data_IF_017286822212
#
_entry.id   IF_017286822212
#
_cell.length_a   1.000
_cell.length_b   1.000
_cell.length_c   1.000
_cell.angle_alpha   90.00
_cell.angle_beta   90.00
_cell.angle_gamma   90.00
#
_symmetry.space_group_name_H-M   'P 1'
#
loop_
_entity.id
_entity.type
_entity.pdbx_description
1 polymer ?
#
# COMPACT_ATOMS: atom_id res chain seq x y z
N UNK A 1 -20.31 25.25 18.20
CA UNK A 1 -21.31 23.93 19.19
C UNK A 1 -21.09 23.29 20.26
N UNK A 2 -22.30 23.31 20.68
CA UNK A 2 -22.42 22.88 22.22
C UNK A 2 -20.87 21.31 22.49
N UNK A 3 -19.80 21.70 23.34
CA UNK A 3 -19.00 20.91 23.57
C UNK A 3 -19.33 19.62 24.68
N UNK A 4 -19.85 18.35 23.71
CA UNK A 4 -20.54 17.49 24.96
C UNK A 4 -20.00 16.27 24.26
N UNK A 5 -19.54 14.92 24.85
CA UNK A 5 -19.50 13.91 24.29
C UNK A 5 -20.31 13.07 23.36
N UNK A 6 -21.05 13.46 22.91
CA UNK A 6 -22.32 12.92 22.05
C UNK A 6 -21.76 13.86 20.68
N UNK A 7 -21.94 15.16 21.23
CA UNK A 7 -21.07 15.77 19.52
C UNK A 7 -19.97 15.32 19.41
N UNK A 8 -19.06 15.49 19.66
CA UNK A 8 -17.27 14.91 19.54
C UNK A 8 -17.79 13.86 18.66
N UNK A 9 -18.30 12.26 19.44
CA UNK A 9 -18.56 12.27 19.16
C UNK A 9 -19.15 11.61 17.83
N UNK A 10 -20.24 12.55 17.03
CA UNK A 10 -20.62 12.72 15.79
C UNK A 10 -19.91 13.16 14.80
N UNK A 11 -19.08 14.44 15.43
CA UNK A 11 -17.75 14.99 14.42
C UNK A 11 -16.70 13.81 13.94
N UNK A 12 -16.14 12.69 14.81
CA UNK A 12 -15.58 11.78 14.31
C UNK A 12 -16.16 10.91 13.54
N UNK A 13 -17.03 10.25 13.92
CA UNK A 13 -17.72 9.41 13.20
C UNK A 13 -17.95 10.28 11.70
N UNK A 14 -18.14 11.41 11.32
CA UNK A 14 -18.36 12.21 10.04
C UNK A 14 -16.35 12.24 9.65
N UNK A 15 -15.74 12.72 10.76
CA UNK A 15 -14.18 12.58 9.92
C UNK A 15 -13.52 10.99 9.35
N UNK A 16 -14.37 10.16 10.02
CA UNK A 16 -14.32 8.70 9.73
C UNK A 16 -14.82 8.29 8.52
N UNK A 17 -16.34 8.81 8.31
CA UNK A 17 -16.79 8.68 6.74
C UNK A 17 -16.51 9.12 5.51
N UNK A 18 -15.95 10.60 6.00
CA UNK A 18 -15.07 11.12 4.56
C UNK A 18 -13.53 10.41 4.49
N UNK A 19 -13.17 9.99 5.52
CA UNK A 19 -11.77 9.42 5.47
C UNK A 19 -12.44 8.13 4.42
N UNK A 20 -13.25 7.13 4.85
CA UNK A 20 -13.59 5.74 4.40
C UNK A 20 -13.63 5.80 3.01
N UNK A 21 -14.35 7.19 2.58
CA UNK A 21 -15.05 7.58 1.17
C UNK A 21 -14.06 7.89 0.17
N UNK A 22 -12.79 8.80 1.11
CA UNK A 22 -11.59 9.23 0.27
C UNK A 22 -10.84 8.25 -0.05
N UNK A 23 -10.62 7.13 0.50
CA UNK A 23 -9.94 5.43 0.78
C UNK A 23 -10.77 4.83 -0.29
N UNK A 24 -11.93 4.91 -0.25
CA UNK A 24 -12.52 3.69 -1.55
C UNK A 24 -12.64 4.81 -3.17
N UNK A 25 -11.57 5.75 -3.44
CA UNK A 25 -11.21 6.31 -5.02
C UNK A 25 -10.60 5.05 -5.69
N UNK A 26 -10.55 5.66 -6.78
CA UNK A 26 -10.55 4.26 -7.87
C UNK A 26 -8.78 3.61 -8.00
N UNK A 27 -8.94 2.75 -8.21
CA UNK A 27 -8.32 1.79 -8.03
C UNK A 27 -6.64 2.64 -8.96
N UNK A 28 -5.10 2.89 -8.32
CA UNK A 28 -4.47 3.02 -8.82
C UNK A 28 -3.53 2.31 -9.85
N UNK A 29 -3.11 3.45 -10.97
CA UNK A 29 -2.15 2.40 -11.83
C UNK A 29 -1.16 1.33 -11.66
N UNK A 30 -0.85 1.43 -10.27
CA UNK A 30 0.15 0.54 -9.99
C UNK A 30 -0.15 -1.05 -10.36
N UNK A 31 -1.51 -1.88 -10.50
CA UNK A 31 -2.26 -2.91 -10.91
C UNK A 31 -1.85 -3.10 -12.31
N UNK A 32 -1.39 -2.26 -13.10
CA UNK A 32 -0.76 -2.31 -14.90
C UNK A 32 0.66 -2.80 -14.95
N UNK A 33 1.41 -2.87 -13.40
CA UNK A 33 2.56 -3.04 -13.66
C UNK A 33 3.39 -4.02 -12.60
N UNK A 34 2.54 -4.05 -11.50
CA UNK A 34 2.54 -5.17 -10.37
C UNK A 34 1.58 -6.11 -9.69
N UNK A 35 1.81 -7.18 -9.63
CA UNK A 35 0.81 -8.02 -8.94
C UNK A 35 0.75 -7.97 -7.60
N UNK A 36 -0.99 -7.65 -7.07
CA UNK A 36 -1.21 -8.07 -5.00
C UNK A 36 -0.82 -9.18 -5.14
N UNK A 37 -0.22 -9.45 -4.12
CA UNK A 37 -0.20 -10.40 -2.79
C UNK A 37 -0.33 -10.02 -1.94
N UNK A 38 -1.73 -10.84 -1.09
CA UNK A 38 -2.19 -10.53 0.10
C UNK A 38 -1.06 -11.27 1.40
N UNK A 39 -0.59 -10.25 2.02
CA UNK A 39 0.26 -10.90 3.39
C UNK A 39 -0.50 -10.87 4.27
N UNK A 40 -0.06 -11.57 5.36
CA UNK A 40 -0.83 -11.99 6.59
C UNK A 40 0.10 -12.12 7.53
N UNK A 41 1.59 -12.22 7.34
CA UNK A 41 2.61 -11.86 8.50
C UNK A 41 3.55 -10.75 8.77
N UNK A 42 4.36 -10.98 9.40
CA UNK A 42 5.17 -9.62 9.38
C UNK A 42 6.33 -9.88 8.28
N UNK A 43 6.87 -10.77 7.72
CA UNK A 43 7.43 -11.30 6.56
C UNK A 43 6.95 -12.18 5.88
N UNK A 44 7.39 -12.25 4.13
CA UNK A 44 6.32 -12.92 3.81
C UNK A 44 7.74 -13.21 2.58
N UNK A 45 8.05 -15.01 2.82
CA UNK A 45 9.29 -15.60 1.73
C UNK A 45 8.31 -16.22 0.48
N UNK A 46 9.05 -15.33 -0.40
CA UNK A 46 8.90 -16.06 -1.92
C UNK A 46 9.80 -17.05 -2.29
N UNK A 47 9.99 -17.49 -2.13
CA UNK A 47 11.41 -18.97 -2.30
C UNK A 47 10.24 -19.88 -3.61
N UNK A 48 9.25 -19.25 -3.74
CA UNK A 48 8.70 -20.03 -4.96
C UNK A 48 9.05 -19.42 -6.16
N UNK A 49 9.37 -18.16 -6.01
CA UNK A 49 9.44 -17.03 -7.54
C UNK A 49 10.29 -17.79 -8.27
N UNK A 50 11.45 -18.75 -7.86
CA UNK A 50 12.44 -19.29 -9.21
C UNK A 50 11.73 -20.29 -9.80
N UNK A 51 10.70 -21.13 -9.06
CA UNK A 51 10.31 -22.65 -9.45
C UNK A 51 9.17 -22.41 -10.62
N UNK A 52 9.26 -21.41 -11.37
CA UNK A 52 8.47 -21.53 -12.55
C UNK A 52 9.39 -21.11 -13.80
N UNK A 53 10.31 -22.36 -14.71
CA UNK A 53 10.60 -22.05 -15.83
C UNK A 53 9.97 -21.48 -16.84
N UNK A 54 10.30 -20.71 -17.97
CA UNK A 54 9.77 -19.87 -18.73
C UNK A 54 9.45 -21.15 -20.18
N UNK A 55 8.38 -21.07 -20.41
CA UNK A 55 8.07 -22.30 -21.46
C UNK A 55 8.93 -22.32 -22.56
N UNK A 56 9.67 -23.31 -22.44
CA UNK A 56 9.97 -23.86 -23.96
C UNK A 56 9.74 -24.45 -25.11
N UNK A 57 10.15 -24.87 -26.21
CA UNK A 57 9.25 -25.60 -26.80
C UNK A 57 10.01 -26.71 -27.04
N UNK A 58 8.94 -27.52 -26.63
CA UNK A 58 9.37 -29.14 -26.23
C UNK A 58 9.89 -29.94 -27.55
N UNK A 59 11.39 -30.07 -26.83
CA UNK A 59 12.71 -30.60 -28.13
C UNK A 59 13.27 -31.61 -27.21
N UNK A 60 12.80 -33.46 -27.64
CA UNK A 60 13.51 -34.09 -26.77
C UNK A 60 12.64 -34.67 -25.42
N UNK A 61 13.28 -35.11 -24.38
CA UNK A 61 13.24 -35.34 -22.90
C UNK A 61 12.59 -34.54 -22.14
N UNK A 62 12.10 -34.48 -21.42
CA UNK A 62 11.66 -33.78 -20.24
C UNK A 62 13.43 -33.10 -19.58
N UNK A 63 13.29 -32.15 -19.19
CA UNK A 63 14.31 -31.16 -18.82
C UNK A 63 13.58 -30.65 -17.24
N UNK A 64 14.15 -30.81 -16.26
CA UNK A 64 14.05 -30.88 -15.28
C UNK A 64 14.73 -29.72 -14.50
N UNK A 65 14.72 -28.09 -14.08
CA UNK A 65 15.46 -27.00 -14.13
C UNK A 65 16.49 -27.75 -12.44
N UNK A 66 16.99 -27.81 -11.58
CA UNK A 66 17.65 -27.70 -10.60
C UNK A 66 16.88 -26.81 -10.05
N UNK A 67 15.99 -26.73 -8.69
CA UNK A 67 15.55 -25.87 -8.10
C UNK A 67 16.62 -25.36 -7.64
N UNK A 68 17.04 -23.87 -7.32
CA UNK A 68 18.38 -22.85 -6.68
C UNK A 68 17.60 -22.32 -5.53
N UNK A 69 18.73 -22.10 -4.53
CA UNK A 69 17.74 -22.07 -3.01
C UNK A 69 17.93 -20.11 -2.84
N UNK A 70 17.25 -19.66 -3.72
CA UNK A 70 16.78 -18.56 -3.65
C UNK A 70 16.22 -17.99 -2.26
N UNK A 71 16.36 -16.81 -1.54
CA UNK A 71 15.34 -16.75 -0.82
C UNK A 71 14.97 -14.66 -0.54
N UNK A 72 13.65 -14.78 -1.10
CA UNK A 72 13.05 -13.65 -1.44
C UNK A 72 12.27 -13.38 -0.49
N UNK A 73 12.65 -12.68 1.08
CA UNK A 73 11.77 -11.62 1.83
C UNK A 73 11.54 -10.48 1.62
N UNK A 74 10.20 -10.19 1.82
CA UNK A 74 9.64 -8.79 1.64
C UNK A 74 9.32 -8.86 3.39
N UNK A 75 9.74 -7.46 4.02
CA UNK A 75 9.08 -7.25 5.56
C UNK A 75 8.21 -6.69 5.41
N UNK A 76 6.89 -6.60 5.87
CA UNK A 76 6.14 -5.33 6.15
C UNK A 76 6.44 -3.95 6.80
N UNK A 77 6.33 -2.95 6.58
CA UNK A 77 6.33 -1.84 6.78
C UNK A 77 5.21 -1.38 7.57
N UNK A 78 5.27 -0.49 8.86
CA UNK A 78 4.42 -0.18 9.32
C UNK A 78 4.25 1.43 8.79
N UNK A 79 2.50 1.66 8.18
CA UNK A 79 2.25 3.31 7.89
C UNK A 79 1.53 3.66 8.84
N UNK A 80 1.46 5.13 8.40
CA UNK A 80 0.57 6.02 9.31
C UNK A 80 0.27 7.61 8.83
N UNK A 81 -1.52 8.41 9.07
CA UNK A 81 -1.32 9.49 8.97
C UNK A 81 -2.12 9.24 10.28
N UNK A 82 -1.70 11.01 10.98
CA UNK A 82 -2.43 11.09 12.16
C UNK A 82 -3.19 12.62 11.44
N UNK A 83 -4.26 12.71 11.85
CA UNK A 83 -4.96 14.00 12.11
C UNK A 83 -5.82 14.73 13.60
N UNK A 84 -4.91 15.82 14.34
CA UNK A 84 -5.41 16.43 15.35
C UNK A 84 -6.45 17.05 15.37
N UNK A 85 -7.17 17.50 16.45
CA UNK A 85 -8.26 18.17 16.58
C UNK A 85 -8.32 19.02 17.80
N UNK A 86 -7.89 20.42 17.92
CA UNK A 86 -8.05 20.95 18.82
C UNK A 86 -9.79 21.33 19.16
N UNK A 87 -9.96 21.42 20.31
CA UNK A 87 -10.76 21.60 21.03
C UNK A 87 -11.52 22.81 20.86
N UNK A 88 -10.86 24.14 21.00
CA UNK A 88 -10.79 25.33 20.65
C UNK A 88 -11.79 25.58 19.21
N UNK A 89 -11.14 24.77 18.41
CA UNK A 89 -11.60 25.05 16.66
C UNK A 89 -13.25 24.51 16.66
N UNK A 90 -13.40 23.17 18.18
CA UNK A 90 -14.72 22.44 17.92
C UNK A 90 -15.74 23.82 18.49
N UNK A 91 -15.05 24.47 19.87
CA UNK A 91 -15.94 25.33 20.30
C UNK A 91 -16.43 26.97 19.53
N UNK A 92 -15.03 27.30 18.57
CA UNK A 92 -15.58 28.03 17.41
C UNK A 92 -16.20 27.99 15.83
N UNK A 93 -16.86 26.70 16.15
CA UNK A 93 -17.49 26.12 14.98
C UNK A 93 -16.20 26.09 13.50
N UNK A 94 -15.25 26.12 13.92
CA UNK A 94 -14.12 26.13 12.93
C UNK A 94 -13.67 24.87 11.97
N UNK A 95 -14.65 23.87 11.78
CA UNK A 95 -14.72 22.57 11.69
C UNK A 95 -14.32 22.12 9.81
N UNK A 96 -14.32 22.76 9.37
CA UNK A 96 -14.88 22.07 8.23
C UNK A 96 -13.11 22.08 7.36
N UNK A 97 -12.21 22.72 7.81
CA UNK A 97 -10.83 22.27 7.68
C UNK A 97 -10.56 20.92 7.86
N UNK A 98 -10.89 20.18 8.99
CA UNK A 98 -10.47 18.90 9.34
C UNK A 98 -11.79 17.96 8.58
N UNK A 99 -12.90 17.92 7.69
CA UNK A 99 -13.21 17.37 7.01
C UNK A 99 -12.23 17.25 5.13
N UNK A 100 -11.24 18.97 5.31
CA UNK A 100 -10.28 18.46 4.28
C UNK A 100 -9.56 17.26 4.71
N UNK A 101 -8.80 17.77 5.89
CA UNK A 101 -7.69 17.03 6.47
C UNK A 101 -7.69 15.19 6.71
N UNK A 102 -8.91 15.38 6.32
CA UNK A 102 -9.58 13.70 6.65
C UNK A 102 -9.87 12.99 5.23
N UNK A 103 -10.01 14.14 4.38
CA UNK A 103 -10.54 13.77 3.02
C UNK A 103 -8.87 13.58 2.41
N UNK A 104 -7.79 14.53 2.80
CA UNK A 104 -6.59 14.31 2.16
C UNK A 104 -5.88 13.38 2.99
N UNK A 105 -5.94 13.00 3.73
CA UNK A 105 -5.30 11.33 5.07
C UNK A 105 -6.00 10.26 3.87
N UNK A 106 -7.48 10.21 3.74
CA UNK A 106 -8.24 9.33 2.98
C UNK A 106 -7.41 8.77 1.62
N UNK A 107 -6.68 10.09 0.61
CA UNK A 107 -6.53 9.88 -0.34
C UNK A 107 -5.02 9.62 -0.45
N UNK A 108 -4.06 10.30 0.20
CA UNK A 108 -2.73 9.69 0.93
C UNK A 108 -2.24 7.80 0.84
N UNK A 109 -3.76 7.41 1.84
CA UNK A 109 -3.64 5.99 2.22
C UNK A 109 -3.92 5.37 0.85
N UNK A 110 -5.15 5.88 0.02
CA UNK A 110 -5.15 5.10 -1.17
C UNK A 110 -4.35 5.52 -2.26
N UNK A 111 -3.51 6.40 -2.28
CA UNK A 111 -2.46 6.52 -3.11
C UNK A 111 -1.16 5.72 -2.51
N UNK A 112 -0.77 5.95 -1.53
CA UNK A 112 0.47 4.38 -1.33
C UNK A 112 0.83 3.34 -1.48
N UNK A 113 -0.08 2.57 -2.24
CA UNK A 113 0.60 1.47 -2.97
C UNK A 113 0.92 1.91 -4.33
N UNK A 114 0.70 3.04 -4.44
CA UNK A 114 1.07 3.66 -6.14
C UNK A 114 2.46 3.82 -5.69
N UNK A 115 2.59 4.93 -4.56
CA UNK A 115 4.02 5.44 -4.44
C UNK A 115 5.20 4.27 -4.14
N UNK A 116 4.55 3.78 -3.28
CA UNK A 116 5.41 2.61 -3.69
C UNK A 116 6.06 1.42 -4.84
N UNK A 117 5.12 1.11 -5.51
CA UNK A 117 5.61 0.82 -6.74
C UNK A 117 5.75 1.54 -7.81
N UNK A 118 5.65 2.47 -8.16
CA UNK A 118 6.70 3.51 -8.89
C UNK A 118 7.64 4.22 -8.18
N UNK A 119 8.29 4.18 -6.87
CA UNK A 119 9.63 4.20 -6.34
C UNK A 119 10.52 2.87 -6.66
N UNK A 120 9.68 2.18 -7.06
CA UNK A 120 10.48 0.59 -7.01
C UNK A 120 10.79 1.01 -8.38
N UNK A 121 9.97 1.22 -9.66
CA UNK A 121 10.29 1.25 -10.78
C UNK A 121 10.82 2.52 -11.09
N UNK A 122 11.30 3.72 -10.77
CA UNK A 122 11.92 4.28 -10.65
C UNK A 122 13.45 4.59 -10.05
N UNK A 123 13.50 3.45 -9.17
CA UNK A 123 15.01 2.57 -8.75
C UNK A 123 14.96 1.62 -9.57
N UNK A 124 14.33 0.97 -10.76
CA UNK A 124 14.50 -0.64 -11.31
C UNK A 124 16.42 -0.28 -11.72
N UNK A 125 16.54 0.43 -11.89
CA UNK A 125 18.32 0.22 -12.67
C UNK A 125 19.42 0.64 -11.68
N UNK A 126 19.54 0.73 -10.55
CA UNK A 126 19.55 0.45 -9.74
C UNK A 126 19.33 -0.56 -8.59
N UNK A 127 18.09 -0.97 -8.10
CA UNK A 127 17.95 -1.87 -7.53
C UNK A 127 18.22 -2.77 -7.56
N UNK A 128 18.78 -4.16 -7.12
CA UNK A 128 18.32 -5.65 -7.56
C UNK A 128 17.49 -6.17 -7.25
N UNK A 129 16.74 -6.53 -8.10
CA UNK A 129 15.72 -8.21 -8.14
C UNK A 129 16.31 -9.36 -7.04
N UNK A 130 15.33 -10.18 -6.91
CA UNK A 130 15.59 -11.36 -6.41
C UNK A 130 16.92 -12.59 -6.61
N UNK A 131 17.36 -12.14 -8.21
CA UNK A 131 18.15 -12.73 -8.85
C UNK A 131 19.63 -12.42 -8.98
N UNK A 132 19.58 -10.99 -8.23
CA UNK A 132 20.66 -10.08 -8.33
C UNK A 132 21.04 -9.48 -9.13
N UNK A 133 20.07 -9.48 -10.54
CA UNK A 133 20.45 -8.52 -11.75
C UNK A 133 19.10 -7.27 -11.13
N UNK A 134 19.29 -6.38 -12.13
CA UNK A 134 18.19 -5.16 -12.01
C UNK A 134 16.77 -5.30 -12.46
N UNK A 135 16.32 -4.40 -12.02
CA UNK A 135 14.72 -5.10 -12.36
C UNK A 135 14.73 -4.62 -14.02
N UNK A 136 15.06 -3.98 -14.43
CA UNK A 136 15.32 -3.42 -15.77
C UNK A 136 16.94 -3.41 -16.31
#
# INVERSE_FOLDING_TARGET
>A
MIINKKNIQVFFVGLKKIFNDALKRSEGQWQKVAMKVPSNTSTEDYTWLDDFPRMRKWIGDKFVKALAAFKYSITNDDWETTIEVDRNHLDDDQTGQYALKAKSAGRAAADLPSDIVFELVNNAFKNTCYDGQYFF
#
